data_IF_549899042356
#
_entry.id   IF_549899042356
#
_cell.length_a   1.000
_cell.length_b   1.000
_cell.length_c   1.000
_cell.angle_alpha   90.00
_cell.angle_beta   90.00
_cell.angle_gamma   90.00
#
_symmetry.space_group_name_H-M   'P 1'
#
loop_
_entity.id
_entity.type
_entity.pdbx_description
1 polymer ?
#
# COMPACT_ATOMS: atom_id res chain seq x y z
N UNK A 1 -8.18 -0.64 -31.34
CA UNK A 1 -8.50 0.91 -30.31
C UNK A 1 -8.70 2.02 -31.05
N UNK A 2 -7.64 2.80 -32.22
CA UNK A 2 -7.51 3.48 -32.70
C UNK A 2 -8.66 3.60 -34.08
N UNK A 3 -9.00 2.63 -34.76
CA UNK A 3 -10.09 2.41 -35.46
C UNK A 3 -11.41 2.68 -34.90
N UNK A 4 -11.93 2.30 -34.16
CA UNK A 4 -12.68 2.50 -32.87
C UNK A 4 -12.77 3.89 -32.91
N UNK A 5 -11.78 4.46 -32.12
CA UNK A 5 -11.86 6.16 -31.28
C UNK A 5 -12.06 7.24 -32.86
N UNK A 6 -11.41 6.69 -33.60
CA UNK A 6 -11.63 7.78 -35.45
C UNK A 6 -13.26 7.64 -35.86
N UNK A 7 -14.08 6.44 -35.11
CA UNK A 7 -15.16 6.08 -35.32
C UNK A 7 -16.34 6.67 -34.59
N UNK A 8 -15.55 7.58 -33.61
CA UNK A 8 -16.55 7.74 -32.38
C UNK A 8 -16.72 7.15 -31.69
N UNK A 9 -16.54 5.66 -31.26
CA UNK A 9 -16.65 4.51 -30.66
C UNK A 9 -15.74 4.66 -29.63
N UNK A 10 -15.68 4.84 -28.36
CA UNK A 10 -15.05 4.38 -26.87
C UNK A 10 -14.62 3.36 -26.55
N UNK A 11 -13.52 2.75 -26.90
CA UNK A 11 -12.60 1.99 -26.94
C UNK A 11 -11.52 2.02 -26.43
N UNK A 12 -10.84 1.04 -25.51
CA UNK A 12 -9.57 1.16 -24.89
C UNK A 12 -8.96 -0.49 -24.95
N UNK A 13 -7.56 -0.62 -25.29
CA UNK A 13 -6.81 -1.72 -25.06
C UNK A 13 -7.29 -2.36 -23.54
N UNK A 14 -7.53 -3.64 -23.57
CA UNK A 14 -7.00 -4.18 -22.08
C UNK A 14 -5.42 -4.41 -21.86
N UNK A 15 -5.35 -3.84 -21.20
CA UNK A 15 -3.70 -3.58 -20.87
C UNK A 15 -2.94 -4.62 -19.54
N UNK A 16 -1.77 -5.56 -19.72
CA UNK A 16 -1.26 -6.18 -18.28
C UNK A 16 -0.25 -4.59 -17.81
N UNK A 17 -0.26 -5.10 -16.72
CA UNK A 17 0.67 -3.90 -15.75
C UNK A 17 1.98 -3.69 -16.38
N UNK A 18 2.62 -4.48 -16.93
CA UNK A 18 4.29 -3.26 -17.58
C UNK A 18 3.14 -2.50 -18.99
N UNK A 19 2.67 -3.34 -19.78
CA UNK A 19 1.90 -2.07 -20.49
C UNK A 19 1.51 -0.76 -19.99
N UNK A 20 0.65 -1.18 -19.06
CA UNK A 20 0.25 0.41 -18.46
C UNK A 20 1.28 0.90 -17.64
N UNK A 21 2.04 1.19 -17.18
CA UNK A 21 3.18 1.21 -17.46
C UNK A 21 3.75 2.19 -18.17
N UNK A 22 4.00 1.87 -19.32
CA UNK A 22 4.10 2.47 -20.71
C UNK A 22 3.19 2.60 -21.29
N UNK A 23 1.85 2.88 -21.09
CA UNK A 23 1.07 3.59 -21.43
C UNK A 23 1.32 5.33 -21.58
N UNK A 24 1.33 6.07 -22.34
CA UNK A 24 1.53 7.37 -22.88
C UNK A 24 0.59 8.30 -22.15
N UNK A 25 -0.89 7.69 -21.82
CA UNK A 25 -1.94 8.23 -21.34
C UNK A 25 -1.78 8.30 -19.91
N UNK A 26 -1.33 7.19 -19.45
CA UNK A 26 -1.13 6.62 -17.87
C UNK A 26 0.23 7.72 -17.28
N UNK A 27 1.33 7.79 -18.19
CA UNK A 27 2.34 8.75 -17.88
C UNK A 27 2.00 10.14 -18.16
N UNK A 28 1.47 10.83 -19.16
CA UNK A 28 0.98 11.82 -19.48
C UNK A 28 0.32 12.81 -18.19
N UNK A 29 -0.57 11.59 -17.39
CA UNK A 29 -1.44 12.04 -16.73
C UNK A 29 -1.01 11.92 -14.84
N UNK A 30 1.03 11.46 -14.84
CA UNK A 30 1.14 10.80 -13.83
C UNK A 30 0.58 10.22 -13.21
N UNK A 31 0.21 8.68 -13.74
CA UNK A 31 -0.41 7.79 -13.49
C UNK A 31 -0.17 6.75 -11.99
N UNK A 32 1.48 6.95 -12.23
CA UNK A 32 1.79 6.01 -11.21
C UNK A 32 2.83 7.41 -10.37
N UNK A 33 3.53 6.79 -9.34
CA UNK A 33 4.65 7.31 -8.20
C UNK A 33 5.51 6.38 -7.53
N UNK A 34 6.84 6.64 -8.18
CA UNK A 34 7.69 6.07 -7.77
C UNK A 34 7.99 6.39 -6.08
N UNK A 35 8.23 5.26 -4.99
CA UNK A 35 7.89 4.86 -4.34
C UNK A 35 9.18 3.96 -3.41
N UNK A 36 10.19 4.78 -2.57
CA UNK A 36 11.16 3.68 -2.46
C UNK A 36 11.24 2.72 -1.25
N UNK A 37 10.45 1.33 -1.44
CA UNK A 37 10.27 0.47 -0.53
C UNK A 37 11.65 0.06 0.15
N UNK A 38 11.46 -0.24 1.20
CA UNK A 38 12.81 -1.25 1.94
C UNK A 38 13.25 -2.39 1.69
N UNK A 39 14.32 -2.33 0.97
CA UNK A 39 15.19 -3.86 0.75
C UNK A 39 14.66 -4.20 -0.71
N UNK A 40 13.53 -3.33 -1.16
CA UNK A 40 13.13 -3.62 -2.56
C UNK A 40 13.83 -2.48 -3.76
N UNK A 41 13.57 -1.31 -3.05
CA UNK A 41 13.88 0.16 -4.09
C UNK A 41 12.46 0.66 -4.57
N UNK A 42 12.77 1.89 -5.68
CA UNK A 42 12.04 2.29 -6.18
C UNK A 42 10.86 1.56 -7.20
N UNK A 43 9.52 1.19 -6.31
CA UNK A 43 8.44 0.77 -6.90
C UNK A 43 7.65 1.75 -7.43
N UNK A 44 6.90 1.64 -8.57
CA UNK A 44 6.04 1.89 -9.01
C UNK A 44 4.85 1.74 -8.06
N UNK A 45 3.93 2.93 -7.70
CA UNK A 45 2.65 2.87 -6.34
C UNK A 45 1.75 3.68 -7.89
N UNK A 46 0.51 3.00 -8.14
CA UNK A 46 -0.79 3.85 -8.64
C UNK A 46 -1.30 4.89 -7.76
N UNK A 47 -1.39 6.25 -8.57
CA UNK A 47 -2.10 7.24 -7.93
C UNK A 47 -3.77 7.31 -8.14
N UNK A 48 -4.05 7.65 -7.11
CA UNK A 48 -5.59 8.31 -7.38
C UNK A 48 -5.66 8.72 -8.50
N UNK A 49 -6.81 7.95 -9.31
CA UNK A 49 -7.15 9.01 -10.83
C UNK A 49 -8.00 9.92 -10.74
N UNK A 50 -8.18 10.75 -9.65
CA UNK A 50 -8.24 12.09 -9.60
C UNK A 50 -7.35 13.16 -8.94
N UNK A 51 -7.41 14.47 -9.65
CA UNK A 51 -6.60 15.30 -9.63
C UNK A 51 -7.39 16.23 -8.66
N UNK A 52 -6.55 16.59 -7.86
CA UNK A 52 -7.32 18.14 -6.75
C UNK A 52 -6.51 19.00 -6.96
N UNK A 53 -6.60 20.27 -7.44
CA UNK A 53 -5.73 21.09 -7.60
C UNK A 53 -5.24 21.80 -6.30
N UNK A 54 -5.77 21.98 -5.30
CA UNK A 54 -5.89 22.92 -4.17
C UNK A 54 -5.54 21.91 -2.83
N UNK A 55 -5.79 20.48 -3.16
CA UNK A 55 -5.52 19.27 -1.97
C UNK A 55 -4.20 18.26 -3.28
N UNK A 56 -3.41 18.34 -3.30
CA UNK A 56 -2.48 17.13 -4.03
C UNK A 56 -2.27 15.98 -3.32
N UNK A 57 -2.82 15.06 -3.22
CA UNK A 57 -2.59 13.57 -2.97
C UNK A 57 -1.17 13.10 -3.00
N UNK A 58 -0.13 12.92 -2.77
CA UNK A 58 1.58 12.44 -2.84
C UNK A 58 0.94 11.33 -2.08
N UNK A 59 1.72 9.93 -2.38
CA UNK A 59 2.29 8.71 -1.59
C UNK A 59 3.51 9.19 -1.17
N UNK A 60 3.07 9.31 0.35
CA UNK A 60 3.85 9.97 1.29
C UNK A 60 5.08 8.45 2.00
N UNK A 61 4.00 7.66 1.82
CA UNK A 61 5.04 6.32 3.02
C UNK A 61 4.62 4.83 1.69
N UNK A 62 5.55 3.68 1.95
CA UNK A 62 5.50 3.01 1.52
C UNK A 62 4.36 1.92 2.24
N UNK A 63 4.09 0.84 1.72
CA UNK A 63 3.18 0.04 2.33
C UNK A 63 4.03 -0.49 3.47
N UNK A 64 3.27 -0.17 4.79
CA UNK A 64 3.81 -0.84 6.06
C UNK A 64 4.72 -2.12 6.37
N UNK A 65 5.38 -2.12 6.71
CA UNK A 65 6.05 -3.58 7.01
C UNK A 65 5.38 -4.52 8.23
N UNK A 66 5.53 -5.46 8.88
CA UNK A 66 4.91 -5.84 9.43
C UNK A 66 5.33 -5.77 10.31
N UNK A 67 4.17 -5.01 11.41
CA UNK A 67 4.17 -4.56 12.91
C UNK A 67 5.11 -3.25 13.16
N UNK A 68 5.50 -2.76 11.77
CA UNK A 68 6.20 -1.82 11.91
C UNK A 68 5.43 -0.23 12.66
N UNK A 69 4.07 -0.42 12.54
CA UNK A 69 3.66 0.58 12.78
C UNK A 69 2.82 0.27 14.63
N UNK A 70 3.31 -1.21 15.04
CA UNK A 70 2.95 -1.46 16.30
C UNK A 70 3.05 -0.24 17.73
N UNK A 71 4.11 0.49 18.07
CA UNK A 71 4.39 1.46 19.11
C UNK A 71 3.69 2.57 18.88
N UNK A 72 3.53 3.18 17.65
CA UNK A 72 2.45 4.05 17.16
C UNK A 72 1.04 3.95 17.49
N UNK A 73 0.63 2.87 16.80
CA UNK A 73 -0.79 2.48 17.40
C UNK A 73 -0.87 1.92 19.24
N UNK A 74 -0.08 1.22 19.69
CA UNK A 74 -0.40 0.82 20.80
C UNK A 74 0.05 1.80 22.18
N UNK A 75 1.31 3.07 22.14
CA UNK A 75 1.68 3.09 22.74
C UNK A 75 0.94 5.03 22.49
N UNK A 76 1.38 5.85 21.33
CA UNK A 76 0.36 7.07 21.08
C UNK A 76 -0.75 7.03 20.38
N UNK A 77 -1.56 6.33 19.94
CA UNK A 77 -2.76 6.47 19.40
C UNK A 77 -3.77 6.00 20.59
N UNK A 78 -3.35 4.44 21.27
CA UNK A 78 -4.20 4.10 22.23
C UNK A 78 -3.90 4.52 23.93
N UNK A 79 -2.75 4.79 23.92
CA UNK A 79 -2.16 5.16 25.36
C UNK A 79 -2.27 4.14 25.86
N UNK A 80 -1.92 2.48 25.48
CA UNK A 80 -1.45 1.70 26.17
C UNK A 80 -0.30 1.63 27.29
N UNK A 81 -0.29 1.05 28.71
CA UNK A 81 0.83 1.03 29.29
C UNK A 81 1.92 -0.12 28.76
N UNK A 82 3.05 -0.04 29.02
CA UNK A 82 4.02 -1.02 28.94
C UNK A 82 3.71 -2.57 29.08
N UNK A 83 3.03 -2.20 30.55
CA UNK A 83 2.20 -3.52 31.23
C UNK A 83 1.86 -4.46 30.13
N UNK A 84 0.44 -3.13 29.62
CA UNK A 84 -0.51 -3.89 28.99
C UNK A 84 -0.07 -4.63 27.51
N UNK A 85 1.16 -4.16 27.03
CA UNK A 85 1.53 -4.11 25.76
C UNK A 85 2.20 -5.46 25.77
N UNK A 86 3.14 -5.57 26.91
CA UNK A 86 3.92 -6.90 27.18
C UNK A 86 2.71 -8.17 27.84
N UNK A 87 1.57 -7.58 28.16
CA UNK A 87 0.34 -8.97 28.48
C UNK A 87 -0.10 -9.30 27.05
N UNK A 88 0.08 -8.63 25.92
CA UNK A 88 -0.38 -8.39 24.67
C UNK A 88 0.14 -9.15 23.38
N UNK A 89 1.76 -9.25 23.91
CA UNK A 89 2.31 -10.02 23.22
C UNK A 89 3.00 -11.43 23.85
N UNK A 90 2.89 -11.45 24.96
CA UNK A 90 2.80 -12.92 25.44
C UNK A 90 1.83 -14.42 25.02
N UNK A 91 0.13 -12.90 25.01
CA UNK A 91 -0.83 -14.04 24.53
C UNK A 91 -1.06 -14.17 22.90
N UNK A 92 0.04 -13.72 22.65
CA UNK A 92 0.57 -13.24 21.01
C UNK A 92 -1.02 -12.69 20.37
N UNK A 93 -2.09 -11.77 21.08
CA UNK A 93 -2.55 -11.12 20.30
C UNK A 93 -1.75 -10.08 18.96
N UNK A 94 -0.46 -9.64 19.63
CA UNK A 94 0.13 -8.61 18.60
C UNK A 94 1.38 -9.65 19.08
N UNK A 95 2.20 -9.31 17.62
CA UNK A 95 3.33 -9.93 17.43
C UNK A 95 4.76 -8.62 16.55
N UNK A 96 5.55 -8.72 17.07
CA UNK A 96 6.95 -8.21 16.17
C UNK A 96 7.10 -8.86 14.59
N UNK A 97 6.66 -10.43 15.10
CA UNK A 97 7.19 -10.95 13.78
C UNK A 97 5.74 -11.95 13.63
N UNK A 98 6.38 -12.30 11.93
CA UNK A 98 4.95 -13.45 11.62
C UNK A 98 4.83 -14.68 12.39
N UNK A 99 3.81 -15.01 13.49
CA UNK A 99 3.67 -16.51 13.42
C UNK A 99 3.85 -17.22 12.17
N UNK A 100 4.48 -18.27 12.55
CA UNK A 100 4.60 -19.67 11.52
C UNK A 100 3.01 -20.59 11.13
N UNK A 101 3.09 -20.94 10.00
CA UNK A 101 1.77 -21.35 10.08
C UNK A 101 2.25 -22.54 10.96
N UNK A 102 0.95 -23.05 11.85
CA UNK A 102 0.95 -24.23 12.61
C UNK A 102 1.57 -23.67 14.65
N UNK A 103 1.90 -22.51 14.67
CA UNK A 103 2.15 -22.05 15.80
C UNK A 103 0.93 -21.48 16.33
N UNK A 104 -0.22 -22.16 16.43
CA UNK A 104 -1.53 -22.05 17.20
C UNK A 104 -1.16 -21.99 18.65
N UNK A 105 -2.53 -20.64 18.68
CA UNK A 105 -2.65 -20.15 19.87
C UNK A 105 -2.66 -21.68 21.31
N UNK A 106 -2.16 -21.31 22.02
CA UNK A 106 -1.59 -22.72 23.49
C UNK A 106 -3.34 -22.06 24.42
N UNK A 107 -4.42 -22.34 23.86
CA UNK A 107 -5.67 -22.23 24.48
C UNK A 107 -4.81 -22.43 25.94
N UNK A 108 -5.39 -21.58 27.09
CA UNK A 108 -5.72 -21.99 28.36
C UNK A 108 -7.00 -22.51 28.05
#
# INVERSE_FOLDING_TARGET
>A
EDQCQRAGIPAAAVLNAVELLQDEHVQARNGFEYVDVPNVGPTPYPRVAFKLSGTPVPITKAAPGFAEDNDYVYRELLGLSEDAIRALEDQQIITSEPVAPGGGRKAH
#
